data_IF_506058315133
#
_entry.id   IF_506058315133
#
_cell.length_a   1.000
_cell.length_b   1.000
_cell.length_c   1.000
_cell.angle_alpha   90.00
_cell.angle_beta   90.00
_cell.angle_gamma   90.00
#
_symmetry.space_group_name_H-M   'P 1'
#
loop_
_entity.id
_entity.type
_entity.pdbx_description
1 polymer ?
#
# COMPACT_ATOMS: atom_id res chain seq x y z
N UNK A 1 3.84 21.80 -3.76
CA UNK A 1 4.59 20.73 -2.90
C UNK A 1 3.36 19.44 -2.63
N UNK A 2 3.46 18.47 -3.13
CA UNK A 2 2.63 17.47 -3.57
C UNK A 2 2.49 17.31 -1.86
N UNK A 3 1.03 17.08 -1.57
CA UNK A 3 0.59 16.70 -0.21
C UNK A 3 0.00 15.09 -0.18
N UNK A 4 1.02 14.33 -0.25
CA UNK A 4 0.94 12.84 -0.53
C UNK A 4 0.23 12.35 0.92
N UNK A 5 -1.27 12.30 0.79
CA UNK A 5 -2.39 11.70 2.04
C UNK A 5 -1.98 10.58 2.24
N UNK A 6 -0.89 10.74 3.32
CA UNK A 6 -0.96 8.95 4.01
C UNK A 6 -2.27 8.71 4.52
N UNK A 7 -3.25 7.39 3.81
CA UNK A 7 -4.28 6.87 4.01
C UNK A 7 -4.11 5.68 4.87
N UNK A 8 -3.82 5.73 6.25
CA UNK A 8 -3.67 5.03 7.52
C UNK A 8 -4.82 4.57 8.11
N UNK A 9 -5.38 3.49 7.86
CA UNK A 9 -6.84 2.99 7.89
C UNK A 9 -6.68 3.08 10.06
N UNK A 10 -5.76 3.51 10.51
CA UNK A 10 -5.72 3.42 12.23
C UNK A 10 -5.07 4.36 12.71
N UNK A 11 -4.45 5.16 11.75
CA UNK A 11 -4.38 6.69 12.60
C UNK A 11 -5.16 7.69 12.51
N UNK A 12 -6.62 7.41 12.03
CA UNK A 12 -7.96 8.78 12.21
C UNK A 12 -8.38 8.65 13.37
N UNK A 13 -8.31 7.74 14.48
CA UNK A 13 -8.93 7.42 15.59
C UNK A 13 -8.97 9.07 16.30
N UNK A 14 -8.25 9.99 16.03
CA UNK A 14 -7.81 11.14 16.96
C UNK A 14 -8.20 12.54 16.20
N UNK A 15 -9.15 12.60 14.83
CA UNK A 15 -9.80 13.63 14.63
C UNK A 15 -11.13 13.25 14.90
N UNK A 16 -11.86 14.14 14.91
CA UNK A 16 -13.10 13.98 15.16
C UNK A 16 -14.30 14.57 14.28
N UNK A 17 -14.39 14.32 13.26
CA UNK A 17 -15.50 14.57 12.00
C UNK A 17 -16.96 13.65 12.26
N UNK A 18 -17.79 14.45 12.73
CA UNK A 18 -19.23 13.76 13.41
C UNK A 18 -20.34 13.26 12.46
N UNK A 19 -19.75 13.17 11.28
CA UNK A 19 -21.30 12.51 9.72
C UNK A 19 -20.91 11.21 9.01
N UNK A 20 -19.64 10.68 9.33
CA UNK A 20 -19.26 9.63 8.45
C UNK A 20 -19.82 8.56 8.73
N UNK A 21 -20.17 8.12 9.99
CA UNK A 21 -20.04 6.66 10.33
C UNK A 21 -21.11 5.88 10.80
N UNK A 22 -21.72 5.00 9.45
CA UNK A 22 -22.85 4.43 9.40
C UNK A 22 -22.72 3.31 8.26
N UNK A 23 -22.22 3.18 7.83
CA UNK A 23 -22.70 1.87 6.91
C UNK A 23 -21.42 0.62 6.52
N UNK A 24 -20.23 1.17 7.20
CA UNK A 24 -18.96 -0.26 7.35
C UNK A 24 -18.94 -1.12 8.95
N UNK A 25 -19.38 -0.10 9.72
CA UNK A 25 -19.34 -0.94 11.51
C UNK A 25 -20.15 -2.22 11.12
N UNK A 26 -21.01 -2.74 10.54
CA UNK A 26 -22.00 -3.39 10.35
C UNK A 26 -21.93 -4.86 9.63
N UNK A 27 -20.58 -4.92 8.73
CA UNK A 27 -20.34 -6.36 8.04
C UNK A 27 -18.93 -7.05 8.68
N UNK A 28 -18.70 -7.35 9.91
CA UNK A 28 -17.26 -7.92 10.89
C UNK A 28 -17.45 -8.13 11.78
N UNK A 29 -18.82 -8.17 12.57
CA UNK A 29 -19.17 -8.22 14.33
C UNK A 29 -18.80 -9.76 14.70
N UNK A 30 -17.96 -10.53 14.41
CA UNK A 30 -17.56 -11.38 15.26
C UNK A 30 -15.88 -11.17 16.10
N UNK A 31 -15.95 -10.17 17.08
CA UNK A 31 -14.60 -10.05 17.94
C UNK A 31 -13.75 -10.54 17.81
N UNK A 32 -12.42 -10.31 16.97
CA UNK A 32 -11.18 -11.06 17.32
C UNK A 32 -10.20 -10.30 18.26
N UNK A 33 -9.63 -10.20 19.17
CA UNK A 33 -8.78 -9.51 19.85
C UNK A 33 -7.87 -8.61 19.46
N UNK A 34 -7.82 -7.45 19.61
CA UNK A 34 -6.28 -6.97 18.92
C UNK A 34 -4.89 -6.84 19.67
N UNK A 35 -4.38 -8.39 19.34
CA UNK A 35 -2.53 -8.22 19.98
C UNK A 35 -2.41 -7.36 18.21
N UNK A 36 -2.24 -6.25 18.48
CA UNK A 36 -1.51 -5.29 17.62
C UNK A 36 -0.07 -5.57 17.93
N UNK A 37 0.20 -6.82 17.00
CA UNK A 37 1.26 -7.15 16.38
C UNK A 37 1.84 -5.73 15.31
N UNK A 38 3.31 -5.67 15.18
CA UNK A 38 3.61 -4.62 14.54
C UNK A 38 3.22 -5.34 13.42
N UNK A 39 2.53 -5.01 12.28
CA UNK A 39 2.24 -5.63 10.87
C UNK A 39 3.87 -5.04 10.36
N UNK A 40 4.27 -5.41 9.24
CA UNK A 40 5.25 -5.30 8.54
C UNK A 40 5.08 -4.11 8.05
N UNK A 41 5.73 -2.69 8.29
CA UNK A 41 5.83 -1.51 7.21
C UNK A 41 6.31 -1.51 5.95
N UNK A 42 5.75 -1.65 4.93
CA UNK A 42 6.17 -2.08 3.22
C UNK A 42 6.77 -0.18 3.46
N UNK A 43 8.23 0.19 3.25
CA UNK A 43 8.84 0.76 3.00
C UNK A 43 8.49 1.56 1.72
N UNK A 44 8.82 2.92 1.73
CA UNK A 44 8.49 3.00 -0.32
C UNK A 44 8.51 4.99 0.09
N UNK A 45 8.96 4.95 -1.57
CA UNK A 45 9.31 6.18 -2.45
C UNK A 45 8.03 7.11 -3.09
N UNK A 46 7.79 7.99 -3.16
CA UNK A 46 7.12 8.12 -4.47
C UNK A 46 7.78 9.72 -4.73
N UNK A 47 8.11 9.48 -6.36
CA UNK A 47 8.18 10.80 -7.13
C UNK A 47 7.60 10.74 -7.89
N UNK A 48 7.13 12.05 -8.64
CA UNK A 48 6.77 12.65 -9.96
C UNK A 48 7.65 13.24 -10.48
N UNK A 49 6.73 12.88 -11.91
CA UNK A 49 7.14 14.28 -13.22
C UNK A 49 5.62 14.64 -13.61
N UNK A 50 6.00 15.55 -14.46
CA UNK A 50 4.58 15.88 -15.47
C UNK A 50 4.12 14.44 -15.81
N UNK A 51 4.24 13.82 -15.97
CA UNK A 51 3.37 12.71 -17.02
C UNK A 51 2.89 11.27 -16.26
N UNK A 52 3.89 11.28 -15.08
CA UNK A 52 4.09 10.02 -14.24
C UNK A 52 4.24 9.93 -12.81
N UNK A 53 4.19 9.24 -12.04
CA UNK A 53 4.34 8.98 -10.80
C UNK A 53 5.61 7.67 -10.85
N UNK A 54 6.45 7.58 -9.71
CA UNK A 54 7.36 6.68 -9.81
C UNK A 54 7.32 6.37 -8.48
N UNK A 55 7.04 4.91 -7.68
CA UNK A 55 7.15 4.71 -6.67
C UNK A 55 7.71 3.49 -6.39
N UNK A 56 8.76 3.28 -5.62
CA UNK A 56 10.02 2.23 -5.20
C UNK A 56 9.62 1.76 -3.87
N UNK A 57 9.19 0.48 -3.54
CA UNK A 57 8.62 -0.16 -2.15
C UNK A 57 9.60 -1.53 -2.37
N UNK A 58 10.24 -1.18 -0.82
CA UNK A 58 10.90 -2.27 -0.13
C UNK A 58 10.34 -3.69 0.37
N UNK A 59 10.58 -4.61 -0.11
CA UNK A 59 9.40 -5.77 -0.17
C UNK A 59 10.27 -6.96 0.14
N UNK A 60 11.52 -7.31 0.74
CA UNK A 60 12.27 -7.81 0.62
C UNK A 60 11.96 -9.30 0.89
N UNK A 61 12.63 -10.39 0.31
CA UNK A 61 11.87 -12.28 0.55
C UNK A 61 10.55 -12.22 0.45
N UNK A 62 9.92 -11.55 -0.60
CA UNK A 62 8.80 -12.05 -0.97
C UNK A 62 9.31 -12.36 -2.79
N UNK A 63 8.47 -13.63 -2.92
CA UNK A 63 8.76 -13.88 -4.19
C UNK A 63 7.04 -12.96 -5.64
N UNK A 64 7.69 -12.54 -6.56
CA UNK A 64 6.84 -12.31 -7.52
C UNK A 64 5.27 -12.19 -7.38
N UNK A 65 5.02 -13.38 -7.10
CA UNK A 65 4.06 -13.85 -7.13
C UNK A 65 2.93 -13.75 -5.82
N UNK A 66 3.65 -13.31 -5.10
CA UNK A 66 2.75 -13.01 -3.98
C UNK A 66 2.78 -11.55 -3.38
N UNK A 67 3.02 -11.33 -4.18
CA UNK A 67 2.80 -9.41 -4.44
C UNK A 67 1.76 -9.07 -5.48
N UNK A 68 0.89 -8.27 -4.91
CA UNK A 68 -0.41 -7.64 -5.66
C UNK A 68 -0.46 -6.33 -5.24
N UNK A 69 -0.74 -5.64 -6.37
CA UNK A 69 -0.48 -4.23 -6.74
C UNK A 69 -2.44 -3.88 -7.05
N UNK A 70 -3.10 -2.68 -6.94
CA UNK A 70 -4.02 -2.29 -6.83
C UNK A 70 -4.18 -1.11 -6.98
N UNK A 71 -4.95 -0.47 -8.41
CA UNK A 71 -5.08 1.02 -8.69
C UNK A 71 -6.41 1.16 -9.12
N UNK A 72 -6.64 2.04 -8.49
CA UNK A 72 -8.46 2.53 -8.47
C UNK A 72 -8.43 4.43 -8.72
N UNK A 73 -8.74 4.86 -9.59
CA UNK A 73 -8.25 6.01 -10.03
C UNK A 73 -7.23 6.13 -9.53
N UNK A 74 -7.05 7.30 -8.51
CA UNK A 74 -5.37 8.02 -7.96
C UNK A 74 -5.26 6.95 -6.80
N UNK A 75 -6.25 6.09 -6.15
CA UNK A 75 -5.58 5.12 -5.11
C UNK A 75 -4.78 3.92 -5.28
N UNK A 76 -3.13 3.76 -4.46
CA UNK A 76 -2.70 2.78 -4.96
C UNK A 76 -2.60 1.89 -3.40
N UNK A 77 -2.93 0.39 -3.77
CA UNK A 77 -2.76 -0.17 -2.77
C UNK A 77 -1.67 -1.37 -3.16
N UNK A 78 -0.89 -1.69 -2.28
CA UNK A 78 0.26 -2.48 -2.19
C UNK A 78 0.13 -3.73 -1.50
N UNK A 79 0.06 -4.91 -1.26
CA UNK A 79 -0.04 -6.33 -0.58
C UNK A 79 1.02 -7.14 -0.62
N UNK A 80 1.43 -7.65 0.12
CA UNK A 80 2.88 -8.81 0.14
C UNK A 80 2.51 -9.83 1.11
N UNK A 81 3.19 -10.95 0.71
CA UNK A 81 2.67 -12.18 2.03
C UNK A 81 4.15 -12.81 2.59
N UNK A 82 5.16 -12.47 2.94
CA UNK A 82 6.65 -13.22 3.43
C UNK A 82 5.80 -14.82 3.93
N UNK A 83 6.24 -15.46 3.40
CA UNK A 83 5.31 -16.80 4.02
C UNK A 83 7.12 -17.14 4.94
N UNK A 84 6.44 -17.95 5.73
CA UNK A 84 7.16 -18.65 7.03
C UNK A 84 7.58 -20.68 5.71
N UNK A 85 8.63 -20.46 5.58
CA UNK A 85 9.19 -21.78 5.25
C UNK A 85 9.32 -22.77 6.37
N UNK A 86 8.55 -23.74 6.81
CA UNK A 86 8.88 -24.82 7.68
C UNK A 86 10.08 -25.56 7.84
N UNK A 87 11.72 -24.62 8.55
CA UNK A 87 12.48 -25.32 8.40
C UNK A 87 12.04 -26.34 9.48
N UNK A 88 11.35 -27.27 9.48
CA UNK A 88 12.05 -28.33 10.46
C UNK A 88 12.45 -29.78 9.48
N UNK A 89 13.32 -29.39 9.25
CA UNK A 89 14.67 -30.33 8.40
C UNK A 89 15.34 -30.73 9.51
N UNK A 90 15.09 -31.88 9.37
CA UNK A 90 15.74 -33.01 10.92
C UNK A 90 17.27 -32.66 10.85
N UNK A 91 17.41 -32.14 12.32
CA UNK A 91 19.32 -31.98 12.66
C UNK A 91 19.32 -30.60 12.10
N UNK A 92 18.03 -29.10 12.32
CA UNK A 92 18.51 -28.04 12.53
C UNK A 92 17.92 -27.21 13.25
N UNK A 93 18.50 -26.68 14.37
CA UNK A 93 17.81 -25.84 15.01
C UNK A 93 17.64 -24.36 15.09
N UNK A 94 16.79 -23.90 14.47
CA UNK A 94 16.74 -22.06 14.67
C UNK A 94 17.25 -21.67 15.81
N UNK A 95 18.24 -21.28 16.00
CA UNK A 95 18.56 -20.31 17.16
C UNK A 95 18.34 -19.13 17.64
N UNK A 96 18.14 -18.32 16.41
CA UNK A 96 17.18 -17.13 17.01
C UNK A 96 16.48 -16.54 15.42
N UNK A 97 15.44 -15.66 15.50
CA UNK A 97 14.69 -15.34 14.63
C UNK A 97 14.29 -14.30 14.49
N UNK A 98 14.98 -13.16 13.87
CA UNK A 98 14.20 -11.73 13.93
C UNK A 98 13.37 -11.45 12.64
N UNK A 99 13.80 -12.32 11.60
CA UNK A 99 12.91 -11.63 10.15
C UNK A 99 11.22 -12.22 10.54
N UNK A 100 10.75 -11.11 10.51
CA UNK A 100 9.07 -11.24 10.38
C UNK A 100 8.92 -12.14 9.06
N UNK A 101 7.38 -12.64 9.70
CA UNK A 101 6.36 -13.52 8.08
C UNK A 101 5.11 -13.41 8.72
N UNK A 102 4.07 -13.42 7.81
CA UNK A 102 3.31 -12.59 7.47
C UNK A 102 2.62 -12.11 6.71
N UNK A 103 1.51 -11.22 6.70
CA UNK A 103 1.24 -10.07 5.30
C UNK A 103 1.35 -8.34 5.76
N UNK A 104 1.96 -8.04 4.88
CA UNK A 104 2.35 -6.83 4.76
C UNK A 104 1.07 -6.11 4.18
N UNK A 105 0.88 -4.78 4.31
CA UNK A 105 -0.30 -4.25 3.48
C UNK A 105 0.44 -2.31 3.65
N UNK A 106 0.26 -1.91 2.39
CA UNK A 106 0.10 -0.26 2.26
C UNK A 106 -1.01 0.30 1.26
N UNK A 107 -1.41 1.39 1.72
CA UNK A 107 -2.18 1.89 0.88
C UNK A 107 -2.09 3.59 0.76
N UNK A 108 -2.13 4.20 -0.14
CA UNK A 108 -2.16 5.55 0.16
C UNK A 108 -2.81 6.53 -1.44
N UNK A 109 -2.55 7.70 -1.40
CA UNK A 109 -3.85 8.42 -2.37
C UNK A 109 -2.51 9.40 -3.58
N UNK A 110 -2.70 9.39 -4.43
CA UNK A 110 -1.87 10.51 -5.53
C UNK A 110 -3.08 11.50 -5.68
N UNK A 111 -2.30 12.49 -5.86
CA UNK A 111 -2.59 13.65 -6.35
C UNK A 111 -3.72 14.01 -7.54
N UNK A 112 -3.03 13.22 -8.53
CA UNK A 112 -4.00 12.57 -9.83
C UNK A 112 -4.45 11.22 -10.24
N UNK A 113 -5.08 10.98 -10.58
CA UNK A 113 -5.50 9.90 -11.51
C UNK A 113 -4.73 9.47 -11.80
N UNK A 114 -4.54 7.87 -12.10
CA UNK A 114 -3.47 7.48 -13.20
C UNK A 114 -4.39 6.44 -14.12
N UNK A 115 -3.61 6.36 -15.50
CA UNK A 115 -3.75 5.39 -16.11
C UNK A 115 -3.80 4.11 -16.02
N UNK A 116 -4.55 3.02 -15.73
CA UNK A 116 -4.28 1.64 -14.92
C UNK A 116 -3.64 1.22 -16.20
N UNK A 117 -4.19 1.24 -17.60
CA UNK A 117 -3.55 0.23 -18.41
C UNK A 117 -2.66 0.76 -19.20
N UNK A 118 -1.82 1.76 -18.79
CA UNK A 118 -0.55 1.65 -19.49
C UNK A 118 0.82 1.85 -17.80
N UNK A 119 -0.11 1.61 -16.66
CA UNK A 119 0.53 1.16 -15.65
C UNK A 119 1.90 -0.12 -15.87
N UNK A 120 2.60 0.30 -15.23
CA UNK A 120 4.12 -0.83 -14.90
C UNK A 120 4.71 -1.34 -13.63
N UNK A 121 4.65 -2.76 -13.70
CA UNK A 121 5.34 -2.87 -12.36
C UNK A 121 6.64 -3.69 -12.73
N UNK A 122 7.54 -3.61 -11.99
CA UNK A 122 8.78 -4.49 -11.99
C UNK A 122 9.25 -4.84 -10.71
N UNK A 123 9.45 -5.97 -10.14
CA UNK A 123 10.22 -6.41 -8.65
C UNK A 123 11.64 -7.10 -9.60
N UNK A 124 12.70 -6.33 -8.80
CA UNK A 124 14.48 -6.76 -8.45
C UNK A 124 14.36 -6.47 -7.44
N UNK A 125 15.47 -7.73 -6.99
CA UNK A 125 16.63 -7.47 -5.37
C UNK A 125 15.63 -6.79 -4.26
N UNK A 126 14.19 -7.59 -4.45
CA UNK A 126 13.33 -7.08 -3.11
C UNK A 126 13.05 -5.53 -3.10
N UNK A 127 12.84 -4.82 -4.21
CA UNK A 127 12.38 -3.67 -4.45
C UNK A 127 11.64 -3.76 -5.69
N UNK A 128 9.94 -3.29 -5.08
CA UNK A 128 8.90 -3.05 -6.55
C UNK A 128 9.00 -1.85 -6.76
N UNK A 129 9.26 -1.65 -7.98
CA UNK A 129 9.03 -0.21 -8.84
C UNK A 129 8.21 -0.24 -9.70
N UNK A 130 7.02 0.67 -8.99
CA UNK A 130 5.57 0.93 -10.25
C UNK A 130 6.44 2.76 -10.77
N UNK A 131 6.19 2.11 -12.87
CA UNK A 131 5.53 3.54 -13.02
C UNK A 131 4.10 3.81 -13.46
N UNK A 132 3.16 4.18 -12.88
CA UNK A 132 1.84 4.93 -12.95
C UNK A 132 1.30 6.48 -14.18
N UNK A 133 1.44 6.06 -15.14
CA UNK A 133 1.22 7.37 -16.01
C UNK A 133 -0.28 7.94 -15.61
N UNK A 134 0.24 9.73 -15.13
CA UNK A 134 -1.07 10.41 -15.21
C UNK A 134 -1.78 9.96 -16.20
N UNK A 135 -3.52 10.35 -15.99
CA UNK A 135 -4.64 10.09 -17.07
C UNK A 135 -4.59 11.49 -17.63
N UNK A 136 -4.27 11.51 -19.02
CA UNK A 136 -4.73 12.51 -19.66
C UNK A 136 -5.98 12.95 -19.63
N UNK A 137 -6.23 14.73 -19.04
CA UNK A 137 -7.86 14.85 -19.59
C UNK A 137 -8.42 15.73 -18.45
N UNK A 138 -7.86 15.31 -17.27
CA UNK A 138 -7.99 15.57 -15.67
C UNK A 138 -7.65 17.18 -15.37
N UNK A 139 -7.45 18.39 -16.68
CA UNK A 139 -6.71 19.34 -16.02
C UNK A 139 -7.63 20.18 -15.56
N UNK A 140 -7.48 21.06 -13.97
CA UNK A 140 -8.15 21.61 -13.64
C UNK A 140 -8.74 23.04 -14.20
N UNK A 141 -10.21 23.19 -14.14
CA UNK A 141 -10.78 23.98 -14.44
C UNK A 141 -10.52 25.12 -13.74
N UNK A 142 -9.97 26.02 -13.93
CA UNK A 142 -10.40 27.25 -12.97
C UNK A 142 -12.00 27.66 -13.72
N UNK A 143 -12.66 27.85 -12.56
CA UNK A 143 -13.76 28.76 -13.26
C UNK A 143 -14.38 30.36 -12.51
N UNK A 144 -14.07 31.15 -13.57
CA UNK A 144 -14.36 32.30 -13.41
C UNK A 144 -15.67 32.49 -12.53
N UNK A 145 -15.77 33.11 -11.43
CA UNK A 145 -17.42 33.53 -10.91
C UNK A 145 -17.81 34.86 -11.44
N UNK A 146 -19.03 35.22 -11.75
CA UNK A 146 -19.44 36.34 -12.20
C UNK A 146 -20.95 36.14 -11.51
#
# INVERSE_FOLDING_TARGET
MANITRYDPFREITRFDPFRNFDDLFKGFLVRPVSRELEPEIKMDVSEDDKAYTIRAEIPGVKKEDIKVSVDGNQVSISAEVKKEKEEKEGRKVVHSERYYGKAYRSFTLDHDVDPDAAKAKYSDGVLELTLPKKTGTARKELTVS
#
